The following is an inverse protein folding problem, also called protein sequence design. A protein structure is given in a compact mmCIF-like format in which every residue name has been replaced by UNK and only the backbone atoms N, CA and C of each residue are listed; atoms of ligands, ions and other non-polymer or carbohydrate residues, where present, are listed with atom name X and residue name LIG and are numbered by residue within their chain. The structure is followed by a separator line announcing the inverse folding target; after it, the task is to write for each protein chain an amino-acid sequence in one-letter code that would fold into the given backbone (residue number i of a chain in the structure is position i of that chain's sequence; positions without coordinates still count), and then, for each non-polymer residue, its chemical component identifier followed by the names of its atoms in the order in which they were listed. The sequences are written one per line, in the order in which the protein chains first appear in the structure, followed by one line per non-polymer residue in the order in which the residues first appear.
data_IF_545572257765
#
_entry.id   IF_545572257765
#
_cell.length_a   1.000
_cell.length_b   1.000
_cell.length_c   1.000
_cell.angle_alpha   90.00
_cell.angle_beta   90.00
_cell.angle_gamma   90.00
#
_symmetry.space_group_name_H-M   'P 1'
#
loop_
_entity.id
_entity.type
_entity.pdbx_description
1 polymer ?
#
# COMPACT_ATOMS: atom_id res chain seq x y z
N UNK A 1 29.79 14.18 -19.41
CA UNK A 1 29.21 13.20 -18.28
C UNK A 1 28.00 13.42 -18.07
N UNK A 2 26.88 13.14 -18.19
CA UNK A 2 25.67 13.27 -17.34
C UNK A 2 25.59 12.05 -16.12
N UNK A 3 25.53 12.43 -15.01
CA UNK A 3 25.39 11.41 -14.05
C UNK A 3 23.89 11.17 -14.63
N UNK A 4 24.00 9.95 -14.49
CA UNK A 4 22.33 8.68 -13.93
C UNK A 4 22.26 8.98 -12.63
N UNK A 5 21.05 9.25 -12.40
CA UNK A 5 20.39 10.00 -11.20
C UNK A 5 20.13 8.47 -10.74
N UNK A 6 20.68 7.58 -9.89
CA UNK A 6 20.03 6.67 -9.01
C UNK A 6 18.99 7.04 -8.77
N UNK A 7 17.90 5.98 -9.13
CA UNK A 7 16.51 5.96 -9.01
C UNK A 7 16.35 5.78 -7.66
N UNK A 8 16.78 6.17 -6.30
CA UNK A 8 16.75 5.90 -4.72
C UNK A 8 14.71 5.35 -4.98
N UNK A 9 14.49 4.16 -4.57
CA UNK A 9 13.10 4.14 -3.80
C UNK A 9 13.02 4.49 -2.23
N UNK A 10 11.83 5.64 -2.23
CA UNK A 10 11.93 5.69 -1.08
C UNK A 10 10.99 4.61 -0.14
N UNK A 11 11.53 4.27 1.18
CA UNK A 11 10.99 3.40 2.23
C UNK A 11 10.05 4.18 2.70
N UNK A 12 8.98 3.04 3.04
CA UNK A 12 7.70 3.61 3.63
C UNK A 12 8.07 5.00 4.73
N UNK A 13 8.65 4.09 5.59
CA UNK A 13 8.86 5.10 6.30
C UNK A 13 9.42 6.54 6.51
N UNK A 14 9.92 7.11 5.41
CA UNK A 14 10.62 8.14 5.17
C UNK A 14 8.78 9.02 4.39
N UNK A 15 8.24 8.46 4.14
CA UNK A 15 7.03 8.88 2.80
C UNK A 15 6.68 9.98 3.55
N UNK A 16 6.61 10.52 4.92
CA UNK A 16 6.44 12.08 5.51
C UNK A 16 7.39 13.13 5.39
N UNK A 17 8.34 12.95 4.62
CA UNK A 17 9.15 14.19 4.12
C UNK A 17 8.41 14.99 2.52
N UNK A 18 7.43 13.91 2.46
CA UNK A 18 6.66 14.47 0.96
C UNK A 18 5.59 14.62 1.59
N UNK A 19 4.73 14.03 1.88
CA UNK A 19 3.31 14.24 2.51
C UNK A 19 3.76 14.17 3.80
N UNK A 20 3.28 16.01 4.54
CA UNK A 20 2.87 16.09 6.02
C UNK A 20 1.52 15.94 6.57
N UNK A 21 1.10 15.03 7.25
CA UNK A 21 0.67 14.39 7.97
C UNK A 21 0.89 14.20 9.59
N UNK A 22 -0.26 14.07 10.15
CA UNK A 22 -0.34 13.47 11.96
C UNK A 22 -0.73 11.75 11.58
N UNK A 23 0.84 11.88 11.98
CA UNK A 23 0.18 9.89 12.83
C UNK A 23 -0.36 9.93 13.37
N UNK A 24 -1.54 8.92 13.35
CA UNK A 24 -2.36 8.46 14.52
C UNK A 24 -1.96 7.14 15.03
N UNK A 25 -1.24 6.31 14.29
CA UNK A 25 -0.38 5.19 14.92
C UNK A 25 0.57 4.62 14.03
N UNK A 26 1.21 3.81 14.24
CA UNK A 26 2.21 3.20 13.68
C UNK A 26 3.14 2.14 13.98
N UNK A 27 3.26 1.03 13.03
CA UNK A 27 3.94 -0.08 13.51
C UNK A 27 5.39 -0.43 13.19
N UNK A 28 5.96 0.81 12.46
CA UNK A 28 7.55 0.76 12.74
C UNK A 28 8.62 0.28 13.49
N UNK A 29 7.38 0.30 14.91
CA UNK A 29 8.57 -0.75 16.14
C UNK A 29 8.32 -1.66 16.70
N UNK A 30 7.42 -2.66 15.94
CA UNK A 30 6.75 -3.82 15.52
C UNK A 30 8.19 -4.41 14.54
N UNK A 31 8.03 -6.16 15.21
CA UNK A 31 8.95 -6.98 13.82
C UNK A 31 7.80 -7.44 12.88
N UNK A 32 7.43 -6.56 11.98
CA UNK A 32 6.68 -7.32 11.00
C UNK A 32 7.46 -7.45 9.79
N UNK A 33 7.71 -8.50 9.87
CA UNK A 33 8.60 -8.56 8.24
C UNK A 33 8.09 -8.71 7.22
N UNK A 34 8.77 -7.59 6.23
CA UNK A 34 8.30 -7.51 5.24
C UNK A 34 6.62 -6.62 4.89
N UNK A 35 5.81 -6.09 6.13
CA UNK A 35 4.56 -5.68 6.12
C UNK A 35 5.05 -4.32 6.99
N UNK A 36 4.32 -3.07 6.98
CA UNK A 36 4.26 -2.04 7.96
C UNK A 36 2.69 -1.70 7.52
N UNK A 37 2.43 -0.90 9.15
CA UNK A 37 0.90 -0.19 8.46
C UNK A 37 0.95 1.10 9.60
N UNK A 38 0.49 2.17 8.96
CA UNK A 38 0.40 3.38 9.52
C UNK A 38 -1.09 3.77 8.99
N UNK A 39 -1.23 4.68 10.39
CA UNK A 39 -2.34 5.95 10.45
C UNK A 39 -1.94 7.10 10.48
N UNK A 40 -2.81 7.76 9.19
CA UNK A 40 -2.41 9.15 9.06
C UNK A 40 -3.61 9.98 8.94
N UNK A 41 -3.82 11.33 9.54
CA UNK A 41 -5.03 12.62 9.45
C UNK A 41 -4.10 13.36 8.61
N UNK A 42 -4.59 13.41 7.45
CA UNK A 42 -3.96 14.68 6.23
C UNK A 42 -5.18 15.85 6.41
N UNK A 43 -4.79 17.05 5.66
CA UNK A 43 -5.70 18.24 5.82
C UNK A 43 -5.32 18.22 4.41
N UNK A 44 -6.16 19.00 3.16
CA UNK A 44 -5.85 19.04 1.78
C UNK A 44 -5.10 19.43 1.59
N UNK A 45 -4.28 18.68 0.49
CA UNK A 45 -3.25 19.05 -0.17
C UNK A 45 -3.12 18.55 -1.43
N UNK A 46 -2.13 18.85 -2.81
CA UNK A 46 -1.49 18.81 -3.91
C UNK A 46 0.17 18.79 -3.52
N UNK A 47 0.44 17.23 -3.37
CA UNK A 47 1.35 16.35 -3.32
C UNK A 47 1.94 15.51 -4.40
N UNK A 48 3.41 15.65 -4.91
CA UNK A 48 4.01 14.36 -5.28
C UNK A 48 4.20 13.63 -4.78
N UNK A 49 4.04 12.16 -4.54
CA UNK A 49 4.23 10.84 -3.84
C UNK A 49 5.42 10.35 -4.44
N UNK A 50 6.30 10.60 -4.09
CA UNK A 50 7.77 9.45 -4.76
C UNK A 50 7.78 8.04 -5.17
N UNK A 51 8.55 7.83 -6.27
CA UNK A 51 8.68 6.11 -6.21
C UNK A 51 8.75 5.02 -5.02
N UNK A 52 7.90 5.15 -4.90
CA UNK A 52 8.03 4.10 -3.24
C UNK A 52 8.95 2.72 -3.88
N UNK A 53 9.45 2.53 -2.74
CA UNK A 53 10.01 0.66 -2.57
C UNK A 53 8.96 -0.05 -2.49
N UNK A 54 7.86 -0.24 -1.72
CA UNK A 54 7.17 -0.98 -1.24
C UNK A 54 5.49 -0.63 -1.89
N UNK A 55 4.60 -1.68 -2.23
CA UNK A 55 3.45 -1.39 -2.33
C UNK A 55 2.71 -0.68 -1.21
N UNK A 56 1.94 0.33 -1.88
CA UNK A 56 1.16 1.19 -0.83
C UNK A 56 -0.16 0.85 -1.10
N UNK A 57 -1.13 0.71 -0.22
CA UNK A 57 -2.23 0.27 0.62
C UNK A 57 -3.20 1.42 0.89
N UNK A 58 -3.94 2.40 0.54
CA UNK A 58 -4.48 3.26 1.50
C UNK A 58 -6.35 2.66 1.45
N UNK A 59 -6.55 2.89 2.73
CA UNK A 59 -7.75 2.32 3.22
C UNK A 59 -8.67 3.78 3.85
N UNK A 60 -9.35 4.20 3.24
CA UNK A 60 -9.99 5.62 3.63
C UNK A 60 -11.48 5.20 4.83
N UNK A 61 -10.78 6.23 6.02
CA UNK A 61 -11.58 5.53 7.45
C UNK A 61 -12.06 7.06 7.86
N UNK A 62 -11.77 8.53 7.17
CA UNK A 62 -12.54 9.57 7.54
C UNK A 62 -14.12 9.87 6.33
N UNK A 63 -14.19 10.70 6.42
CA UNK A 63 -15.37 11.13 5.88
C UNK A 63 -15.05 11.07 4.38
N UNK A 64 -16.29 11.37 3.34
CA UNK A 64 -16.24 11.30 1.82
C UNK A 64 -15.09 12.43 1.43
N UNK A 65 -14.29 12.25 0.50
CA UNK A 65 -13.35 13.63 -0.06
C UNK A 65 -13.26 13.16 -1.47
N UNK A 66 -13.05 14.40 -2.42
CA UNK A 66 -12.68 14.28 -3.78
C UNK A 66 -10.71 13.94 -3.90
N UNK A 67 -10.87 12.80 -4.50
CA UNK A 67 -9.62 12.61 -4.54
C UNK A 67 -9.36 12.32 -6.33
N UNK A 68 -8.01 13.31 -6.64
CA UNK A 68 -7.74 13.46 -8.16
C UNK A 68 -6.08 13.08 -8.04
N UNK A 69 -5.60 12.23 -8.97
CA UNK A 69 -4.34 11.70 -9.40
C UNK A 69 -4.18 12.00 -10.82
N UNK A 70 -2.85 11.97 -11.20
CA UNK A 70 -1.54 12.23 -12.46
C UNK A 70 -0.95 11.77 -12.41
N UNK A 71 -0.22 10.61 -13.19
CA UNK A 71 1.52 9.99 -13.72
C UNK A 71 1.48 10.89 -14.40
N UNK A 72 1.56 10.43 -16.21
CA UNK A 72 1.54 11.07 -17.44
C UNK A 72 0.12 11.24 -17.98
N UNK A 73 -0.15 12.56 -18.39
CA UNK A 73 -1.49 12.57 -18.28
C UNK A 73 -2.68 13.74 -18.20
N UNK A 74 -3.73 13.45 -18.14
CA UNK A 74 -4.91 14.48 -17.61
C UNK A 74 -5.02 13.88 -16.03
N UNK A 75 -6.07 14.93 -14.92
CA UNK A 75 -6.42 14.49 -13.98
C UNK A 75 -7.14 13.25 -14.19
N UNK A 76 -7.11 12.13 -12.72
CA UNK A 76 -8.29 11.21 -13.06
C UNK A 76 -8.65 11.90 -11.77
N UNK A 77 -10.37 12.10 -11.57
CA UNK A 77 -11.21 12.46 -10.52
C UNK A 77 -11.92 11.19 -9.82
N UNK A 78 -12.15 11.35 -8.63
CA UNK A 78 -12.90 10.16 -8.06
C UNK A 78 -13.55 10.71 -6.76
N UNK A 79 -14.37 9.85 -6.27
CA UNK A 79 -14.83 9.93 -4.76
C UNK A 79 -14.17 8.74 -3.98
N UNK A 80 -13.73 8.77 -2.84
CA UNK A 80 -13.17 8.25 -1.83
C UNK A 80 -13.54 8.61 -0.53
N UNK A 81 -14.09 7.38 0.32
CA UNK A 81 -15.20 7.33 1.03
C UNK A 81 -14.41 5.64 1.77
N UNK A 82 -15.03 5.35 3.57
CA UNK A 82 -15.00 4.23 4.21
C UNK A 82 -15.48 3.28 3.09
N UNK A 83 -14.75 1.96 3.14
CA UNK A 83 -15.13 1.09 2.01
C UNK A 83 -14.53 0.82 0.85
N UNK A 84 -13.71 1.67 0.00
CA UNK A 84 -12.69 2.59 -0.70
C UNK A 84 -11.48 1.80 -0.61
N UNK A 85 -10.47 1.22 -1.12
CA UNK A 85 -8.94 1.71 -1.06
C UNK A 85 -8.57 2.52 -2.42
N UNK A 86 -7.04 2.95 -2.45
CA UNK A 86 -6.15 3.20 -2.80
C UNK A 86 -5.11 2.12 -3.21
N UNK A 87 -4.66 2.00 -5.10
CA UNK A 87 -3.82 0.59 -4.75
C UNK A 87 -2.69 1.45 -5.87
N UNK A 88 -1.07 1.81 -4.75
CA UNK A 88 0.07 2.70 -5.34
C UNK A 88 0.54 1.24 -5.64
N UNK A 89 1.28 1.26 -6.85
CA UNK A 89 2.60 0.26 -7.44
C UNK A 89 3.75 1.26 -7.39
N UNK A 90 4.71 -0.01 -6.92
CA UNK A 90 5.82 0.81 -6.61
C UNK A 90 7.06 0.71 -7.70
N UNK A 91 8.12 1.93 -7.21
CA UNK A 91 8.86 2.43 -8.53
C UNK A 91 7.85 3.34 -9.43
N UNK A 92 6.89 4.23 -8.94
CA UNK A 92 6.53 4.86 -9.75
C UNK A 92 6.07 5.93 -9.18
N UNK A 93 6.28 7.53 -9.68
CA UNK A 93 5.95 8.90 -9.01
C UNK A 93 4.11 9.08 -9.48
N UNK A 94 4.10 9.56 -8.47
CA UNK A 94 2.54 10.48 -8.94
C UNK A 94 2.09 11.38 -8.30
N UNK A 95 1.51 12.21 -9.27
CA UNK A 95 0.69 13.65 -8.12
C UNK A 95 -0.52 13.80 -7.91
N UNK A 96 -0.39 13.54 -6.68
CA UNK A 96 -1.92 13.48 -5.86
C UNK A 96 -2.71 15.07 -5.19
N UNK A 97 -4.08 15.07 -5.48
CA UNK A 97 -4.77 16.30 -4.98
C UNK A 97 -6.16 15.30 -4.09
N UNK A 98 -6.22 16.55 -3.17
CA UNK A 98 -7.46 15.86 -2.63
C UNK A 98 -8.38 17.48 -1.74
N UNK A 99 -9.43 17.85 -1.79
CA UNK A 99 -9.99 18.68 -1.38
C UNK A 99 -10.37 18.97 0.02
N UNK A 100 -10.64 17.88 0.41
CA UNK A 100 -10.93 17.79 2.07
C UNK A 100 -10.27 17.05 3.08
N UNK A 101 -10.03 17.63 4.23
CA UNK A 101 -9.67 16.68 5.11
C UNK A 101 -9.68 15.19 5.46
N UNK A 102 -8.68 13.93 5.06
CA UNK A 102 -8.71 12.80 5.07
C UNK A 102 -8.32 12.03 6.15
N UNK A 103 -8.96 11.03 6.53
CA UNK A 103 -8.03 9.83 7.68
C UNK A 103 -7.92 8.53 7.15
N UNK A 104 -6.78 8.06 6.79
CA UNK A 104 -6.44 6.95 6.47
C UNK A 104 -5.62 5.65 6.62
N UNK A 105 -5.66 4.58 6.79
CA UNK A 105 -4.69 3.69 6.87
C UNK A 105 -3.75 3.38 5.68
N UNK A 106 -2.71 3.27 5.81
CA UNK A 106 -1.87 2.79 5.20
C UNK A 106 -1.00 1.45 5.27
N UNK A 107 -1.31 0.49 4.25
CA UNK A 107 -0.74 -0.58 4.66
C UNK A 107 0.43 -0.89 3.53
N UNK A 108 2.02 -1.34 3.79
CA UNK A 108 2.85 -1.46 2.77
C UNK A 108 3.28 -2.86 2.90
N UNK A 109 3.46 -3.51 1.89
CA UNK A 109 4.10 -4.66 1.70
C UNK A 109 5.08 -4.70 0.78
N UNK A 110 6.02 -5.45 0.97
CA UNK A 110 7.48 -5.78 0.47
C UNK A 110 7.16 -6.58 -0.50
N UNK A 111 7.87 -6.14 -1.54
CA UNK A 111 7.64 -7.37 -2.87
C UNK A 111 8.38 -8.70 -2.63
N UNK A 112 9.16 -8.84 -2.22
CA UNK A 112 9.74 -10.41 -1.11
C UNK A 112 8.67 -10.83 -0.71
N UNK A 113 7.63 -10.02 0.46
CA UNK A 113 6.18 -10.69 1.11
C UNK A 113 5.48 -11.47 -0.34
N UNK A 114 4.91 -10.18 -0.68
CA UNK A 114 4.19 -10.38 -2.10
C UNK A 114 4.64 -11.33 -3.04
N UNK A 115 6.13 -11.63 -3.45
CA UNK A 115 6.14 -12.76 -3.98
C UNK A 115 6.50 -13.78 -3.91
N UNK A 116 6.64 -13.95 -2.25
CA UNK A 116 6.69 -15.23 -1.60
C UNK A 116 5.81 -15.84 -1.27
N UNK A 117 4.85 -15.24 -1.13
CA UNK A 117 3.34 -15.67 -0.83
C UNK A 117 2.71 -16.22 -2.22
N UNK A 118 3.06 -15.05 -3.66
CA UNK A 118 2.77 -15.83 -4.86
C UNK A 118 3.33 -16.96 -5.48
N UNK A 119 4.49 -17.36 -5.32
CA UNK A 119 5.36 -18.39 -5.32
C UNK A 119 4.42 -19.82 -4.91
N UNK A 120 4.32 -19.61 -3.77
CA UNK A 120 3.13 -20.77 -2.67
C UNK A 120 1.91 -20.88 -3.63
N UNK A 121 1.11 -19.59 -3.90
CA UNK A 121 -0.36 -19.33 -4.56
C UNK A 121 0.01 -20.42 -5.89
N UNK A 122 0.80 -19.84 -6.51
CA UNK A 122 0.72 -20.22 -8.29
C UNK A 122 1.96 -21.93 -8.51
N UNK A 123 2.84 -22.22 -7.25
CA UNK A 123 3.67 -22.93 -7.55
C UNK A 123 4.70 -22.78 -8.58
N UNK A 124 5.23 -21.26 -8.74
CA UNK A 124 6.15 -20.96 -9.64
C UNK A 124 6.93 -20.05 -9.17
N UNK A 125 8.00 -19.69 -9.25
CA UNK A 125 9.15 -18.79 -9.48
C UNK A 125 8.27 -17.75 -9.84
N UNK A 126 8.55 -16.01 -9.51
CA UNK A 126 7.81 -15.11 -9.70
C UNK A 126 9.02 -13.77 -9.83
N UNK A 127 9.47 -13.80 -10.71
CA UNK A 127 10.32 -12.25 -11.11
C UNK A 127 9.88 -11.11 -10.12
N UNK A 128 8.78 -10.84 -10.67
CA UNK A 128 8.16 -9.55 -10.79
C UNK A 128 6.42 -9.68 -10.80
N UNK A 129 5.96 -8.71 -9.69
CA UNK A 129 4.78 -8.71 -9.14
C UNK A 129 4.17 -7.22 -10.01
N UNK A 130 2.95 -6.99 -11.09
CA UNK A 130 2.55 -5.80 -11.17
C UNK A 130 1.33 -5.82 -11.09
N UNK A 131 0.85 -4.69 -10.12
CA UNK A 131 -0.55 -4.22 -9.20
C UNK A 131 -1.17 -3.21 -10.52
N UNK A 132 -2.53 -3.76 -10.88
CA UNK A 132 -3.32 -3.01 -10.76
C UNK A 132 -3.55 -1.67 -10.07
N UNK A 133 -2.49 -0.57 -10.70
CA UNK A 133 -2.40 0.88 -9.83
C UNK A 133 -4.10 1.50 -10.18
N UNK A 134 -4.49 1.85 -9.02
CA UNK A 134 -6.10 2.65 -9.01
C UNK A 134 -6.17 3.58 -7.94
N UNK A 135 -7.46 4.68 -8.02
CA UNK A 135 -7.54 6.02 -7.51
C UNK A 135 -8.70 5.14 -6.51
N UNK A 136 -9.53 4.27 -7.20
CA UNK A 136 -10.80 3.92 -6.33
C UNK A 136 -10.91 2.34 -6.82
N UNK A 137 -11.06 1.51 -5.61
CA UNK A 137 -11.47 0.23 -5.49
C UNK A 137 -12.54 -0.35 -4.65
N UNK A 138 -13.64 -0.47 -4.84
CA UNK A 138 -14.47 -0.97 -3.65
C UNK A 138 -13.84 -2.24 -3.07
N UNK A 139 -13.78 -2.64 -2.49
CA UNK A 139 -13.18 -3.65 -1.19
C UNK A 139 -13.95 -4.04 -0.06
N UNK A 140 -14.34 -5.12 0.25
CA UNK A 140 -14.77 -5.33 0.96
C UNK A 140 -14.02 -6.01 2.39
N UNK A 141 -12.89 -6.43 1.85
CA UNK A 141 -12.12 -7.36 3.25
C UNK A 141 -10.54 -6.30 3.18
N UNK A 142 -10.15 -5.95 2.47
CA UNK A 142 -8.93 -5.33 2.69
C UNK A 142 -9.44 -4.09 3.93
N UNK A 143 -10.43 -3.64 3.59
CA UNK A 143 -10.45 -2.72 5.28
C UNK A 143 -10.72 -3.23 6.60
N UNK A 144 -11.23 -4.52 6.38
CA UNK A 144 -11.28 -5.23 6.89
C UNK A 144 -10.41 -6.15 8.15
N UNK A 145 -9.02 -6.57 7.03
CA UNK A 145 -7.97 -7.35 7.25
C UNK A 145 -7.00 -5.76 8.15
N UNK A 146 -6.96 -4.93 7.96
CA UNK A 146 -6.24 -3.28 8.09
C UNK A 146 -6.87 -3.42 9.80
N UNK A 147 -8.34 -3.32 9.67
CA UNK A 147 -8.76 -3.03 10.87
C UNK A 147 -8.66 -4.00 12.08
N UNK A 148 -8.21 -5.00 11.42
CA UNK A 148 -8.02 -6.53 12.38
C UNK A 148 -6.50 -6.21 12.79
N UNK A 149 -5.50 -5.93 11.65
CA UNK A 149 -3.83 -5.65 12.06
C UNK A 149 -4.21 -4.27 13.07
N UNK A 150 -4.55 -3.27 12.60
CA UNK A 150 -4.40 -1.96 13.61
C UNK A 150 -4.90 -2.05 15.13
N UNK A 151 -5.88 -3.44 15.19
CA UNK A 151 -6.45 -3.88 16.47
C UNK A 151 -5.75 -4.10 17.41
N UNK A 152 -4.42 -5.45 16.64
CA UNK A 152 -3.81 -6.59 17.05
C UNK A 152 -2.73 -5.52 17.95
N UNK A 153 -1.89 -4.30 16.49
CA UNK A 153 -1.37 -3.35 16.96
C UNK A 153 -1.70 -2.49 18.39
N UNK A 154 -2.68 -2.07 18.57
CA UNK A 154 -2.82 -1.41 19.71
C UNK A 154 -3.03 -2.21 21.42
N UNK A 155 -4.16 -3.49 20.94
CA UNK A 155 -4.24 -4.50 22.06
C UNK A 155 -2.77 -5.36 22.71
N UNK A 156 -2.43 -6.12 21.11
CA UNK A 156 -1.73 -7.30 21.49
C UNK A 156 -2.41 -8.59 21.80
N UNK A 157 -1.46 -9.20 21.91
CA UNK A 157 -2.22 -10.55 22.60
C UNK A 157 -1.22 -11.88 22.81
N UNK A 158 -1.82 -12.88 23.20
CA UNK A 158 -1.04 -14.39 22.95
C UNK A 158 -1.37 -14.80 21.78
N UNK A 159 -0.14 -15.13 20.96
CA UNK A 159 -0.28 -15.33 19.50
C UNK A 159 -0.21 -14.31 18.70
N UNK A 160 0.18 -12.91 19.03
CA UNK A 160 0.43 -11.76 18.45
C UNK A 160 0.86 -11.56 17.22
N UNK A 161 2.73 -12.10 17.22
CA UNK A 161 3.00 -12.54 15.96
C UNK A 161 2.62 -13.25 15.24
N UNK A 162 1.67 -14.68 15.06
CA UNK A 162 1.45 -15.73 14.56
C UNK A 162 0.16 -14.91 13.71
N UNK A 163 -0.52 -14.61 14.65
CA UNK A 163 -2.13 -13.74 13.99
C UNK A 163 -1.93 -12.37 12.80
N UNK A 164 -0.59 -12.06 13.19
CA UNK A 164 -0.04 -10.72 12.06
C UNK A 164 0.05 -11.58 11.28
N UNK A 165 1.44 -12.56 10.96
CA UNK A 165 1.60 -13.24 10.26
C UNK A 165 0.28 -13.79 8.95
N UNK A 166 -0.82 -14.39 9.90
CA UNK A 166 -1.85 -14.90 9.25
C UNK A 166 -2.73 -13.97 8.69
N UNK A 167 -2.97 -12.32 9.43
CA UNK A 167 -3.42 -11.38 8.45
C UNK A 167 -2.47 -11.11 7.24
N UNK A 168 -1.72 -11.12 7.03
CA UNK A 168 -0.39 -10.53 6.34
C UNK A 168 -0.81 -11.54 5.31
N UNK A 169 -1.03 -13.02 5.33
CA UNK A 169 -0.90 -13.89 4.43
C UNK A 169 -2.53 -13.76 3.68
N UNK A 170 -3.02 -13.42 4.15
CA UNK A 170 -4.52 -13.35 3.59
C UNK A 170 -4.73 -11.65 2.79
N UNK A 171 -3.78 -11.00 3.75
CA UNK A 171 -4.21 -9.45 2.63
C UNK A 171 -3.16 -9.81 0.89
N UNK A 172 -2.03 -10.60 1.22
CA UNK A 172 -1.62 -10.99 0.19
C UNK A 172 -2.01 -11.82 -0.96
N UNK A 173 -2.62 -12.85 -0.35
CA UNK A 173 -3.68 -13.94 -1.40
C UNK A 173 -4.66 -12.73 -1.62
N UNK A 174 -5.29 -12.09 -0.70
CA UNK A 174 -6.84 -10.96 -1.25
C UNK A 174 -6.10 -10.33 -2.35
N UNK A 175 -4.76 -9.06 -2.11
CA UNK A 175 -4.71 -8.55 -3.15
C UNK A 175 -3.79 -9.23 -4.73
N UNK A 176 -3.25 -10.75 -4.62
CA UNK A 176 -3.14 -11.59 -5.38
C UNK A 176 -3.92 -11.66 -6.47
N UNK A 177 -5.13 -12.13 -5.74
CA UNK A 177 -6.11 -12.28 -6.48
C UNK A 177 -6.98 -11.07 -7.67
N UNK A 178 -7.28 -10.32 -6.94
CA UNK A 178 -8.35 -9.00 -7.08
C UNK A 178 -7.37 -8.23 -8.05
N UNK A 179 -6.00 -7.59 -7.47
CA UNK A 179 -5.43 -6.83 -8.12
C UNK A 179 -3.85 -6.93 -9.02
N UNK A 180 -3.35 -7.67 -8.90
CA UNK A 180 -2.42 -8.75 -9.46
C UNK A 180 -2.64 -8.66 -11.05
N UNK A 181 -1.52 -8.42 -11.97
CA UNK A 181 -1.12 -9.04 -12.88
C UNK A 181 -0.02 -10.03 -13.11
N UNK A 182 -0.13 -11.51 -13.23
CA UNK A 182 1.04 -11.93 -12.70
C UNK A 182 2.09 -12.34 -14.24
N UNK A 183 3.30 -11.87 -13.88
CA UNK A 183 4.45 -12.79 -15.17
C UNK A 183 5.47 -13.20 -14.13
N UNK A 184 5.16 -14.16 -15.40
CA UNK A 184 5.82 -15.71 -14.87
C UNK A 184 6.90 -15.94 -15.01
N UNK A 185 8.19 -16.37 -14.37
CA UNK A 185 9.90 -16.23 -14.82
C UNK A 185 9.74 -17.77 -16.43
N UNK A 186 10.00 -16.99 -17.19
CA UNK A 186 9.66 -18.65 -18.49
C UNK A 186 10.56 -19.41 -17.81
N UNK A 187 10.39 -20.93 -18.10
CA UNK A 187 10.67 -21.84 -17.52
C UNK A 187 12.29 -21.94 -18.53
N UNK A 188 13.33 -21.77 -17.81
CA UNK A 188 14.68 -22.22 -18.76
C UNK A 188 14.08 -23.77 -18.76
N UNK A 189 14.60 -24.63 -19.53
CA UNK A 189 14.25 -25.77 -20.63
C UNK A 189 15.33 -26.53 -20.56
#
# INVERSE_FOLDING_TARGET
MRGEGINTLVEPDKIQHWIPGKITFDSCRQAWDGMSLRGYQYDDLDVVIPAMRDYMFVVYRGKRSKMSRRRDGPWENHQVEPGVVSILTRAQQSQWKWDSPIDVSHLYLSQDTLASVATEVFDRDIATIELTDCVRAEDPVLPALVTQMERELITGGIGASLYIDALKNQACVHILRRYSNIVFNDASS
#
